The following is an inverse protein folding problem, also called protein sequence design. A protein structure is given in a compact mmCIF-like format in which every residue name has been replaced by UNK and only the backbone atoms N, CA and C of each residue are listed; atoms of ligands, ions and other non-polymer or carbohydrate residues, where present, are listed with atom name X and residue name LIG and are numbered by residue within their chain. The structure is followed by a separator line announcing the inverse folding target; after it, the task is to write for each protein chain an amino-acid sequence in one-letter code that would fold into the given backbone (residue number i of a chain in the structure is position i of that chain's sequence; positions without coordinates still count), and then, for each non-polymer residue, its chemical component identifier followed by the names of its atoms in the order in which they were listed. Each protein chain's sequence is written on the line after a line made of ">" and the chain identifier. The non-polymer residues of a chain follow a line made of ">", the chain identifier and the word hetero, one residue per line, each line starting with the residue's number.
data_IF_562396059044
#
_entry.id   IF_562396059044
#
_cell.length_a   1.000
_cell.length_b   1.000
_cell.length_c   1.000
_cell.angle_alpha   90.00
_cell.angle_beta   90.00
_cell.angle_gamma   90.00
#
_symmetry.space_group_name_H-M   'P 1'
#
loop_
_entity.id
_entity.type
_entity.pdbx_description
1 polymer ?
#
# COMPACT_ATOMS: atom_id res chain seq x y z
N UNK A 1 28.73 -10.08 -18.72
CA UNK A 1 28.21 -11.37 -18.44
C UNK A 1 26.32 -10.82 -19.22
N UNK A 2 25.98 -10.83 -19.94
CA UNK A 2 24.65 -10.67 -20.71
C UNK A 2 23.76 -11.38 -20.29
N UNK A 3 22.11 -10.96 -19.32
CA UNK A 3 21.36 -11.61 -19.11
C UNK A 3 20.53 -12.17 -20.17
N UNK A 4 19.78 -13.09 -19.98
CA UNK A 4 19.07 -13.63 -21.02
C UNK A 4 17.69 -13.46 -20.45
N UNK A 5 16.61 -12.94 -21.39
CA UNK A 5 15.18 -12.79 -21.54
C UNK A 5 14.43 -14.35 -22.03
N UNK A 6 13.23 -14.78 -20.91
CA UNK A 6 12.34 -16.02 -21.85
C UNK A 6 10.76 -16.05 -22.01
N UNK A 7 10.98 -16.53 -22.92
CA UNK A 7 9.31 -16.09 -22.90
C UNK A 7 8.46 -17.39 -21.94
N UNK A 8 7.10 -17.14 -21.35
CA UNK A 8 6.19 -17.73 -21.09
C UNK A 8 6.22 -19.32 -20.88
N UNK A 9 6.63 -19.60 -21.85
CA UNK A 9 6.99 -21.05 -22.35
C UNK A 9 8.07 -21.87 -21.61
N UNK A 10 8.71 -20.97 -21.45
CA UNK A 10 10.21 -21.22 -21.07
C UNK A 10 10.99 -21.23 -19.62
N UNK A 11 9.66 -20.19 -18.95
CA UNK A 11 9.85 -19.86 -17.49
C UNK A 11 9.41 -21.07 -16.89
N UNK A 12 10.26 -21.34 -14.99
CA UNK A 12 9.10 -21.85 -14.46
C UNK A 12 8.11 -21.87 -14.25
N UNK A 13 7.22 -22.53 -13.61
CA UNK A 13 5.84 -23.22 -13.29
C UNK A 13 5.68 -21.91 -12.23
N UNK A 14 6.43 -21.71 -11.54
CA UNK A 14 6.19 -20.72 -10.06
C UNK A 14 6.22 -19.37 -10.77
N UNK A 15 6.69 -19.11 -11.67
CA UNK A 15 6.25 -17.46 -12.46
C UNK A 15 5.15 -17.48 -13.84
N UNK A 16 4.56 -18.57 -13.86
CA UNK A 16 3.28 -18.32 -14.26
C UNK A 16 2.40 -18.03 -14.05
N UNK A 17 2.49 -16.54 -14.35
CA UNK A 17 0.94 -16.27 -13.07
C UNK A 17 0.02 -15.72 -13.89
N UNK A 18 0.79 -14.93 -15.42
CA UNK A 18 -0.08 -13.79 -16.48
C UNK A 18 0.15 -14.36 -17.57
N UNK A 19 -0.87 -15.41 -18.37
CA UNK A 19 -1.02 -16.31 -19.96
C UNK A 19 -0.65 -15.07 -20.96
N UNK A 20 -0.81 -13.74 -20.60
CA UNK A 20 -0.72 -12.83 -21.51
C UNK A 20 -0.22 -11.84 -21.64
N UNK A 21 1.46 -11.85 -20.92
CA UNK A 21 2.51 -11.80 -20.83
C UNK A 21 3.43 -13.26 -21.32
N UNK A 22 3.47 -12.66 -22.70
CA UNK A 22 4.48 -13.92 -23.92
C UNK A 22 5.87 -13.99 -23.38
N UNK A 23 6.51 -12.68 -23.28
CA UNK A 23 8.20 -12.75 -23.25
C UNK A 23 8.49 -11.19 -22.07
N UNK A 24 9.74 -11.43 -22.03
CA UNK A 24 10.37 -10.35 -21.53
C UNK A 24 10.55 -10.82 -20.36
N UNK A 25 10.88 -11.92 -19.88
CA UNK A 25 10.70 -12.61 -18.47
C UNK A 25 12.33 -12.98 -18.07
N UNK A 26 12.61 -12.72 -16.75
CA UNK A 26 13.74 -12.99 -15.92
C UNK A 26 13.87 -14.27 -15.42
N UNK A 27 14.42 -14.97 -15.24
CA UNK A 27 14.73 -16.32 -14.79
C UNK A 27 16.18 -17.28 -14.60
N UNK A 28 15.86 -17.60 -13.84
CA UNK A 28 17.54 -18.89 -13.12
C UNK A 28 18.81 -17.35 -13.16
N UNK A 29 18.39 -16.95 -12.59
CA UNK A 29 19.74 -15.87 -11.88
C UNK A 29 19.96 -16.06 -10.44
N UNK A 30 21.47 -15.63 -9.98
CA UNK A 30 21.67 -16.24 -9.01
C UNK A 30 21.37 -14.40 -8.53
N UNK A 31 21.65 -14.02 -7.71
CA UNK A 31 21.29 -12.56 -6.78
C UNK A 31 21.87 -11.26 -7.06
N UNK A 32 23.34 -11.64 -7.30
CA UNK A 32 24.19 -10.50 -8.06
C UNK A 32 23.53 -10.37 -9.38
N UNK A 33 23.34 -11.17 -9.95
CA UNK A 33 22.46 -10.67 -11.22
C UNK A 33 20.77 -10.16 -11.30
N UNK A 34 20.32 -10.52 -10.26
CA UNK A 34 18.83 -10.37 -9.50
C UNK A 34 19.18 -8.93 -9.68
N UNK A 35 19.92 -8.05 -8.75
CA UNK A 35 19.98 -6.77 -8.61
C UNK A 35 20.78 -6.28 -9.70
N UNK A 36 21.59 -6.39 -10.42
CA UNK A 36 22.20 -6.03 -11.94
C UNK A 36 20.92 -6.07 -12.74
N UNK A 37 19.72 -6.41 -12.75
CA UNK A 37 18.54 -6.18 -14.19
C UNK A 37 18.28 -5.55 -13.65
N UNK A 38 17.76 -4.49 -12.37
CA UNK A 38 17.22 -3.24 -12.01
C UNK A 38 17.54 -2.71 -13.39
N UNK A 39 18.53 -2.26 -13.74
CA UNK A 39 19.08 -1.78 -15.20
C UNK A 39 18.47 -2.21 -16.50
N UNK A 40 18.14 -3.49 -16.10
CA UNK A 40 17.61 -4.49 -17.93
C UNK A 40 15.85 -3.96 -18.09
N UNK A 41 15.51 -4.12 -19.20
CA UNK A 41 14.26 -3.89 -19.77
C UNK A 41 13.99 -5.60 -19.72
N UNK A 42 12.60 -5.72 -18.90
CA UNK A 42 12.11 -6.98 -18.76
C UNK A 42 10.77 -6.60 -18.36
N UNK A 43 9.93 -7.81 -18.09
CA UNK A 43 8.30 -7.37 -17.92
C UNK A 43 8.19 -6.93 -16.40
N UNK A 44 9.05 -6.78 -15.62
CA UNK A 44 9.14 -6.49 -14.52
C UNK A 44 9.79 -4.89 -13.88
N UNK A 45 10.28 -4.42 -15.35
CA UNK A 45 11.10 -3.20 -14.98
C UNK A 45 10.10 -1.87 -14.29
N UNK A 46 8.84 -2.02 -15.08
CA UNK A 46 8.12 -0.81 -14.62
C UNK A 46 7.77 -1.69 -13.35
N UNK A 47 7.05 -2.07 -12.66
CA UNK A 47 7.13 -3.22 -11.71
C UNK A 47 7.96 -2.55 -9.90
N UNK A 48 9.30 -2.80 -10.28
CA UNK A 48 10.37 -2.17 -9.66
C UNK A 48 10.54 -0.90 -9.47
N UNK A 49 10.27 0.05 -10.43
CA UNK A 49 10.76 1.46 -10.82
C UNK A 49 9.32 2.21 -10.41
N UNK A 50 8.17 1.57 -10.18
CA UNK A 50 7.01 2.43 -9.56
C UNK A 50 7.34 2.40 -8.41
N UNK A 51 7.64 1.14 -7.29
CA UNK A 51 7.40 1.10 -6.29
C UNK A 51 9.05 1.70 -5.33
N UNK A 52 10.44 1.56 -6.54
CA UNK A 52 11.44 2.02 -5.91
C UNK A 52 10.95 4.37 -6.29
N UNK A 53 10.41 4.55 -7.12
CA UNK A 53 10.71 5.69 -6.84
C UNK A 53 9.21 6.11 -5.92
N UNK A 54 8.11 5.61 -5.50
CA UNK A 54 7.62 5.62 -4.48
C UNK A 54 8.14 5.49 -3.26
N UNK A 55 8.87 4.67 -2.96
CA UNK A 55 10.05 4.83 -2.10
C UNK A 55 10.35 6.07 -1.54
N UNK A 56 11.45 6.62 -2.85
CA UNK A 56 12.01 7.83 -2.89
C UNK A 56 10.89 9.07 -2.48
N UNK A 57 9.84 8.95 -3.17
CA UNK A 57 8.75 10.04 -2.75
C UNK A 57 8.34 9.90 -0.89
N UNK A 58 8.33 8.32 -0.36
CA UNK A 58 7.65 8.68 0.60
C UNK A 58 9.22 9.13 1.86
N UNK A 59 9.80 8.75 1.31
CA UNK A 59 11.15 8.74 2.03
C UNK A 59 11.56 10.74 1.87
N UNK A 60 11.24 11.04 0.89
CA UNK A 60 11.43 12.72 0.65
C UNK A 60 10.01 13.58 1.57
N UNK A 61 9.05 12.84 1.29
CA UNK A 61 7.84 13.55 2.15
C UNK A 61 8.45 12.95 3.77
N UNK A 62 8.64 12.35 4.46
CA UNK A 62 8.72 12.01 5.88
C UNK A 62 10.23 13.21 6.27
N UNK A 63 11.47 13.27 5.40
CA UNK A 63 12.08 14.07 5.49
C UNK A 63 11.36 15.57 5.48
N UNK A 64 10.85 16.18 4.62
CA UNK A 64 10.54 17.02 4.54
C UNK A 64 9.10 17.25 5.32
N UNK A 65 8.54 16.77 6.16
CA UNK A 65 7.51 16.62 6.65
C UNK A 65 7.81 16.67 8.29
N UNK A 66 8.86 15.79 8.83
CA UNK A 66 9.47 16.50 9.85
C UNK A 66 10.31 17.48 10.10
N UNK A 67 11.10 17.70 9.19
CA UNK A 67 12.00 19.17 8.74
C UNK A 67 11.01 20.72 8.59
N UNK A 68 9.97 20.33 7.78
CA UNK A 68 9.01 21.54 7.85
C UNK A 68 7.81 21.93 8.19
N UNK A 69 7.02 20.48 7.68
CA UNK A 69 5.47 20.43 7.91
C UNK A 69 5.15 20.81 8.92
N UNK A 70 6.04 19.79 9.69
CA UNK A 70 5.28 19.60 11.28
C UNK A 70 5.83 20.54 12.15
N UNK A 71 6.99 21.13 11.88
CA UNK A 71 7.17 22.26 12.76
C UNK A 71 6.55 23.84 12.02
N UNK A 72 5.88 23.67 11.46
CA UNK A 72 5.10 24.84 10.54
C UNK A 72 3.87 24.85 11.17
N UNK A 73 3.27 23.82 11.54
CA UNK A 73 1.55 23.16 11.81
C UNK A 73 1.45 23.35 13.55
N UNK A 74 3.11 24.20 14.19
CA UNK A 74 3.10 23.58 15.52
C UNK A 74 2.30 22.12 16.56
N UNK A 75 3.19 21.41 15.44
CA UNK A 75 2.55 19.93 15.33
C UNK A 75 2.61 19.11 16.92
N UNK A 76 1.92 18.33 17.70
CA UNK A 76 2.36 17.67 18.92
C UNK A 76 3.06 16.51 18.65
N UNK A 77 3.80 16.02 19.68
CA UNK A 77 4.67 14.78 19.48
C UNK A 77 3.90 13.38 18.91
N UNK A 78 2.72 13.51 19.95
CA UNK A 78 2.01 12.46 19.10
C UNK A 78 1.85 13.00 17.32
N UNK A 79 1.39 13.67 16.79
CA UNK A 79 1.33 13.84 15.60
C UNK A 79 2.97 13.63 14.71
N UNK A 80 3.82 13.83 15.30
CA UNK A 80 5.11 13.43 14.55
C UNK A 80 5.38 12.16 14.74
N UNK A 81 5.05 11.06 15.55
CA UNK A 81 4.53 9.88 15.67
C UNK A 81 3.88 9.00 14.77
N UNK A 82 2.82 9.55 14.43
CA UNK A 82 1.68 8.98 13.94
C UNK A 82 2.21 9.07 12.24
N UNK A 83 2.86 10.39 11.54
CA UNK A 83 3.01 10.61 10.30
C UNK A 83 4.58 10.35 10.19
N UNK A 84 5.25 9.81 10.87
CA UNK A 84 6.77 8.75 10.82
C UNK A 84 6.53 7.32 10.87
N UNK A 85 5.51 6.59 11.36
CA UNK A 85 4.62 5.35 11.62
C UNK A 85 4.27 5.25 10.18
N UNK A 86 3.12 6.02 9.76
CA UNK A 86 2.33 5.80 8.78
C UNK A 86 3.50 5.74 7.49
N UNK A 87 3.81 6.85 7.41
CA UNK A 87 5.03 7.12 6.17
C UNK A 87 6.13 5.83 6.10
N UNK A 88 6.60 5.65 7.38
CA UNK A 88 7.61 4.43 7.28
C UNK A 88 6.69 3.22 6.93
N UNK A 89 5.37 2.58 7.54
CA UNK A 89 4.68 1.97 6.78
C UNK A 89 4.45 1.84 5.08
N UNK A 90 4.40 2.60 4.16
CA UNK A 90 4.61 3.09 2.95
C UNK A 90 6.10 2.33 2.35
N UNK A 91 7.15 3.11 3.08
CA UNK A 91 8.38 2.90 2.48
C UNK A 91 8.46 1.05 2.65
N UNK A 92 8.21 0.72 3.91
CA UNK A 92 8.07 -0.97 4.03
C UNK A 92 7.30 -1.77 2.82
N UNK A 93 6.50 -1.24 2.80
CA UNK A 93 5.70 -1.98 1.72
C UNK A 93 6.22 -1.71 0.14
N UNK A 94 6.59 -0.52 -0.09
CA UNK A 94 7.00 -0.20 -1.41
C UNK A 94 8.55 -1.04 -1.65
N UNK A 95 9.47 -1.15 -0.77
CA UNK A 95 10.48 -2.26 -0.30
C UNK A 95 10.45 -3.53 -0.68
N UNK A 96 9.37 -3.95 0.30
CA UNK A 96 8.84 -5.57 0.09
C UNK A 96 8.66 -5.37 -1.12
N UNK A 97 7.94 -5.17 -2.19
CA UNK A 97 7.61 -5.38 -3.15
C UNK A 97 9.01 -5.05 -4.31
N UNK A 98 9.35 -4.13 -4.09
CA UNK A 98 10.68 -4.05 -4.99
C UNK A 98 11.18 -5.24 -5.03
N UNK A 99 11.83 -5.11 -3.51
CA UNK A 99 12.32 -6.50 -3.30
C UNK A 99 11.57 -7.78 -4.40
N UNK A 100 10.48 -8.19 -3.95
CA UNK A 100 9.79 -9.60 -4.80
C UNK A 100 9.70 -8.99 -6.34
N UNK A 101 9.57 -7.94 -6.71
CA UNK A 101 9.93 -8.13 -7.96
C UNK A 101 11.57 -8.05 -8.94
N UNK A 102 12.36 -7.62 -8.12
CA UNK A 102 13.76 -7.87 -8.20
C UNK A 102 14.33 -9.37 -8.23
N UNK A 103 13.44 -9.84 -7.12
CA UNK A 103 14.20 -11.83 -6.19
C UNK A 103 13.13 -12.33 -7.23
N UNK A 104 12.30 -12.18 -8.02
CA UNK A 104 11.00 -13.34 -8.22
C UNK A 104 11.76 -14.18 -9.38
N UNK A 105 12.73 -13.85 -10.33
CA UNK A 105 13.68 -14.05 -11.33
C UNK A 105 14.20 -15.53 -10.87
N UNK A 106 14.94 -15.22 -9.11
CA UNK A 106 16.03 -16.17 -8.53
C UNK A 106 15.97 -17.46 -8.72
N UNK A 107 17.18 -18.20 -9.02
CA UNK A 107 17.80 -19.49 -9.05
C UNK A 107 16.43 -20.37 -8.18
N UNK A 108 16.60 -20.10 -6.82
CA UNK A 108 15.97 -20.86 -6.07
C UNK A 108 14.69 -20.17 -5.56
N UNK A 109 13.62 -21.43 -5.88
CA UNK A 109 12.52 -21.09 -5.73
C UNK A 109 12.06 -20.84 -4.37
N UNK A 110 13.01 -21.01 -3.51
CA UNK A 110 12.08 -20.81 -1.60
C UNK A 110 12.74 -19.15 -1.52
N UNK A 111 13.84 -18.68 -2.35
CA UNK A 111 14.36 -17.27 -2.29
C UNK A 111 13.07 -16.40 -2.79
N UNK A 112 12.33 -16.81 -4.06
CA UNK A 112 11.10 -16.10 -4.53
C UNK A 112 9.86 -16.46 -3.79
N UNK A 113 9.59 -17.63 -2.89
CA UNK A 113 8.96 -17.49 -2.45
C UNK A 113 8.68 -16.38 -1.32
N UNK A 114 10.18 -16.74 -0.51
CA UNK A 114 10.04 -16.17 0.80
C UNK A 114 9.96 -14.48 0.56
N UNK A 115 10.30 -14.00 -0.96
CA UNK A 115 10.10 -12.66 -1.21
C UNK A 115 8.82 -11.49 -1.22
N UNK A 116 8.16 -13.23 -2.00
CA UNK A 116 6.80 -12.85 -2.50
C UNK A 116 5.95 -13.26 -0.89
N UNK A 117 6.35 -13.55 0.10
CA UNK A 117 5.51 -13.57 1.45
C UNK A 117 5.88 -12.22 1.62
N UNK A 118 7.05 -11.64 1.28
CA UNK A 118 7.68 -10.19 2.07
C UNK A 118 6.40 -9.30 1.19
N UNK A 119 6.62 -9.37 0.42
CA UNK A 119 5.77 -8.66 -0.61
C UNK A 119 4.39 -8.54 0.19
N UNK A 120 3.38 -9.36 0.27
CA UNK A 120 2.29 -9.89 0.96
C UNK A 120 2.44 -9.09 2.13
N UNK A 121 3.43 -9.17 3.40
CA UNK A 121 3.40 -8.56 4.32
C UNK A 121 3.66 -6.77 4.28
N UNK A 122 4.43 -6.79 3.19
CA UNK A 122 4.05 -5.44 2.96
C UNK A 122 3.14 -4.46 2.53
N UNK A 123 2.15 -4.91 1.97
CA UNK A 123 0.85 -4.90 2.02
C UNK A 123 -0.27 -4.81 3.14
N UNK A 124 -0.23 -6.13 4.05
CA UNK A 124 -0.32 -5.41 5.44
C UNK A 124 -0.11 -4.29 6.16
N UNK A 125 1.26 -4.17 5.97
CA UNK A 125 1.97 -2.79 6.67
C UNK A 125 1.52 -1.79 5.84
N UNK A 126 1.72 -1.83 4.59
CA UNK A 126 0.52 -0.21 4.05
C UNK A 126 -0.84 -0.25 4.43
N UNK A 127 -1.45 -0.89 4.48
CA UNK A 127 -3.14 -1.14 5.12
C UNK A 127 -2.84 -0.19 6.55
N UNK A 128 -1.86 -0.94 7.34
CA UNK A 128 -1.69 -0.94 8.54
C UNK A 128 -1.46 0.96 8.68
N UNK A 129 -0.68 1.69 7.61
CA UNK A 129 0.04 3.09 7.40
C UNK A 129 -1.13 4.03 6.94
N UNK A 130 -2.36 3.68 6.50
CA UNK A 130 -3.28 4.19 6.27
C UNK A 130 -4.42 4.51 6.81
N UNK A 131 -5.04 3.07 7.99
CA UNK A 131 -5.71 2.92 9.16
C UNK A 131 -5.37 3.92 9.91
N UNK A 132 -3.85 4.27 10.79
CA UNK A 132 -3.73 4.55 11.92
C UNK A 132 -3.50 6.16 11.78
N UNK A 133 -3.14 6.91 11.23
CA UNK A 133 -3.29 8.26 10.69
C UNK A 133 -4.85 8.70 10.34
N UNK A 134 -5.56 7.75 9.54
CA UNK A 134 -6.78 7.64 9.37
C UNK A 134 -7.89 7.88 10.77
N UNK A 135 -7.55 7.03 11.74
CA UNK A 135 -8.46 6.74 12.93
C UNK A 135 -8.26 7.74 13.56
N UNK A 136 -6.81 8.23 13.81
CA UNK A 136 -6.24 8.83 14.82
C UNK A 136 -6.72 10.73 14.86
N UNK A 137 -6.98 10.81 13.25
CA UNK A 137 -7.83 12.03 13.28
C UNK A 137 -9.02 12.44 12.80
N UNK A 138 -9.71 10.91 12.41
CA UNK A 138 -11.11 11.21 12.65
C UNK A 138 -11.77 11.11 13.87
N UNK A 139 -11.06 10.35 14.98
CA UNK A 139 -11.67 10.09 16.12
C UNK A 139 -10.57 10.77 17.28
N UNK A 140 -9.96 12.19 16.50
CA UNK A 140 -9.32 12.96 17.77
C UNK A 140 -9.85 13.36 19.00
N UNK A 141 -11.43 13.74 19.37
CA UNK A 141 -12.09 13.86 20.32
C UNK A 141 -12.62 12.92 20.96
N UNK A 142 -12.16 11.80 20.30
CA UNK A 142 -13.16 10.45 20.57
C UNK A 142 -12.09 9.00 20.88
N UNK A 143 -11.31 9.41 22.26
CA UNK A 143 -10.78 8.61 22.42
C UNK A 143 -11.20 7.06 22.78
N UNK A 144 -11.84 6.86 23.06
CA UNK A 144 -12.62 5.32 23.03
C UNK A 144 -12.65 4.69 22.10
N UNK A 145 -13.76 5.19 21.07
CA UNK A 145 -13.69 4.91 19.64
C UNK A 145 -11.98 4.66 19.10
N UNK A 146 -11.53 6.03 19.62
CA UNK A 146 -9.86 5.80 18.75
C UNK A 146 -9.06 4.74 18.90
N UNK A 147 -9.00 4.21 20.60
CA UNK A 147 -8.43 3.02 20.57
C UNK A 147 -9.15 1.41 20.50
N UNK A 148 -10.20 2.02 20.03
CA UNK A 148 -11.42 0.59 20.03
C UNK A 148 -10.86 0.27 18.25
N UNK A 149 -10.55 0.97 17.71
CA UNK A 149 -10.76 1.01 15.88
C UNK A 149 -9.30 0.73 15.90
N UNK A 150 -8.34 0.99 16.76
CA UNK A 150 -6.69 1.06 16.46
C UNK A 150 -6.29 -0.61 16.96
N UNK A 151 -7.31 -0.64 17.88
CA UNK A 151 -6.91 -2.41 18.62
C UNK A 151 -7.49 -2.84 17.58
N UNK A 152 -8.96 -3.07 16.99
CA UNK A 152 -9.21 -3.65 15.88
C UNK A 152 -8.49 -3.81 14.37
N UNK A 153 -8.12 -2.66 14.46
CA UNK A 153 -7.32 -3.00 13.12
C UNK A 153 -5.84 -3.85 13.33
N UNK A 154 -4.90 -3.54 14.67
CA UNK A 154 -4.29 -4.17 15.26
C UNK A 154 -4.46 -5.94 15.54
N UNK A 155 -5.03 -6.45 15.87
CA UNK A 155 -5.42 -7.44 15.54
C UNK A 155 -6.02 -8.42 14.79
N UNK A 156 -6.91 -7.66 13.35
CA UNK A 156 -7.00 -7.95 12.49
C UNK A 156 -5.38 -8.30 11.18
N UNK A 157 -4.50 -6.91 11.11
CA UNK A 157 -2.93 -7.67 10.98
C UNK A 157 -2.37 -8.51 11.62
N UNK A 158 -2.31 -8.68 12.61
CA UNK A 158 -2.00 -9.88 13.19
C UNK A 158 -2.44 -10.55 12.84
N UNK A 159 -3.56 -11.04 12.78
CA UNK A 159 -4.60 -12.60 11.91
C UNK A 159 -3.89 -12.43 11.01
N UNK A 160 -3.96 -11.04 9.50
CA UNK A 160 -3.19 -12.06 8.53
C UNK A 160 -1.66 -12.16 8.51
N UNK A 161 -1.18 -11.58 9.57
CA UNK A 161 0.56 -12.18 9.53
C UNK A 161 0.26 -13.20 9.90
N UNK A 162 -0.54 -13.89 11.17
CA UNK A 162 -1.06 -15.27 11.12
C UNK A 162 -1.24 -16.63 10.26
N UNK A 163 -1.99 -16.12 9.19
CA UNK A 163 -2.88 -16.83 7.98
C UNK A 163 -1.36 -16.78 7.09
N UNK A 164 -0.50 -15.83 7.08
CA UNK A 164 0.58 -15.58 5.81
C UNK A 164 1.84 -16.96 6.51
N UNK A 165 1.73 -17.18 7.34
CA UNK A 165 2.81 -18.50 8.30
C UNK A 165 2.25 -19.67 7.40
N UNK A 166 0.69 -19.69 7.30
CA UNK A 166 0.74 -21.10 6.66
C UNK A 166 0.67 -21.55 5.24
N UNK A 167 1.57 -23.11 5.71
CA UNK A 167 2.15 -23.07 4.60
C UNK A 167 1.53 -23.22 2.81
N UNK A 168 0.20 -23.21 2.80
CA UNK A 168 -0.34 -23.16 1.66
C UNK A 168 -0.35 -21.57 1.72
N UNK A 169 -0.19 -20.68 2.41
CA UNK A 169 -1.06 -19.81 1.95
C UNK A 169 -0.52 -18.92 0.48
N UNK A 170 0.77 -19.20 0.18
CA UNK A 170 1.17 -18.99 -1.25
C UNK A 170 0.86 -19.80 -2.82
N UNK A 171 0.35 -20.71 -1.95
CA UNK A 171 0.15 -21.21 -2.98
C UNK A 171 -1.69 -20.94 -4.04
N UNK A 172 -1.56 -21.71 -5.10
CA UNK A 172 -2.78 -21.51 -6.28
C UNK A 172 -4.28 -21.07 -5.75
N UNK A 173 -4.44 -22.40 -5.19
CA UNK A 173 -5.58 -22.95 -4.06
C UNK A 173 -5.87 -21.34 -3.18
N UNK A 174 -5.47 -21.41 -2.35
CA UNK A 174 -5.14 -19.91 -1.65
C UNK A 174 -5.78 -18.70 -2.35
N UNK A 175 -5.25 -18.47 -3.70
CA UNK A 175 -5.14 -17.20 -4.21
C UNK A 175 -6.61 -16.31 -4.44
N UNK A 176 -8.04 -16.97 -4.03
CA UNK A 176 -9.08 -16.15 -3.96
C UNK A 176 -9.11 -16.31 -2.56
N UNK A 177 -8.93 -16.67 -1.63
CA UNK A 177 -8.90 -16.79 0.06
C UNK A 177 -8.05 -15.30 0.61
N UNK A 178 -6.77 -15.67 -0.01
CA UNK A 178 -6.38 -14.24 -0.02
C UNK A 178 -6.00 -12.75 -0.53
N UNK A 179 -6.70 -12.90 -1.71
CA UNK A 179 -7.65 -12.37 -2.03
C UNK A 179 -8.55 -11.62 -1.39
N UNK A 180 -9.85 -12.10 -0.59
CA UNK A 180 -10.84 -11.85 -0.28
C UNK A 180 -10.45 -11.62 1.38
N UNK A 181 -9.41 -12.34 1.89
CA UNK A 181 -8.83 -11.51 3.22
C UNK A 181 -8.58 -9.81 3.22
N UNK A 182 -7.57 -9.48 2.21
CA UNK A 182 -7.15 -8.25 2.03
C UNK A 182 -7.95 -6.98 1.57
N UNK A 183 -9.34 -8.14 0.69
CA UNK A 183 -10.13 -6.71 0.79
C UNK A 183 -11.11 -6.74 1.91
N UNK A 184 -11.60 -8.08 2.64
CA UNK A 184 -12.06 -7.49 3.46
C UNK A 184 -11.52 -6.67 4.89
N UNK A 185 -10.09 -6.96 5.14
CA UNK A 185 -9.09 -5.87 5.93
C UNK A 185 -9.31 -4.74 5.82
N UNK A 186 -8.73 -4.11 4.37
CA UNK A 186 -9.20 -2.79 3.58
C UNK A 186 -10.57 -2.28 3.81
N UNK A 187 -11.28 -3.08 3.12
CA UNK A 187 -13.11 -2.35 3.42
C UNK A 187 -13.56 -2.37 5.08
N UNK A 188 -13.13 -2.96 5.93
CA UNK A 188 -13.79 -2.61 7.20
C UNK A 188 -13.22 -1.48 7.45
N UNK A 189 -12.51 -0.73 7.12
CA UNK A 189 -12.45 1.35 7.46
C UNK A 189 -13.62 1.61 7.23
N UNK A 190 -14.36 0.92 6.40
CA UNK A 190 -15.72 1.72 6.05
C UNK A 190 -17.33 1.46 7.28
N UNK A 191 -16.83 0.70 7.95
CA UNK A 191 -17.14 1.23 9.28
C UNK A 191 -16.46 2.33 9.94
N UNK A 192 -15.61 2.34 10.75
CA UNK A 192 -15.36 3.73 11.11
C UNK A 192 -15.40 4.83 10.49
N UNK A 193 -15.30 4.90 9.26
CA UNK A 193 -16.19 6.03 8.11
C UNK A 193 -17.62 6.32 8.64
N UNK A 194 -18.39 5.32 8.25
CA UNK A 194 -19.46 5.64 8.65
C UNK A 194 -19.81 6.20 10.09
N UNK A 195 -19.36 5.58 11.18
CA UNK A 195 -19.60 5.81 12.35
C UNK A 195 -18.29 7.42 12.94
N UNK A 196 -17.95 7.93 11.68
CA UNK A 196 -17.13 9.16 12.35
C UNK A 196 -18.53 10.25 11.75
N UNK A 197 -18.64 9.91 10.23
CA UNK A 197 -19.88 10.43 10.22
C UNK A 197 -21.18 10.65 10.86
N UNK A 198 -21.78 9.88 11.42
CA UNK A 198 -22.68 9.83 12.83
C UNK A 198 -22.16 10.73 14.11
N UNK A 199 -21.24 10.20 14.50
CA UNK A 199 -21.12 11.26 15.36
C UNK A 199 -20.70 12.65 14.90
N UNK A 200 -20.42 12.79 13.79
CA UNK A 200 -20.07 14.63 13.46
C UNK A 200 -21.31 15.07 13.20
N UNK A 201 -22.35 14.35 13.09
CA UNK A 201 -23.74 14.93 13.56
C UNK A 201 -24.32 14.81 11.54
N UNK A 202 -23.67 13.85 11.10
CA UNK A 202 -24.00 13.41 9.62
C UNK A 202 -23.56 14.14 8.72
N UNK A 203 -24.27 14.57 7.40
CA UNK A 203 -23.16 14.54 5.94
C UNK A 203 -22.95 15.77 5.78
N UNK A 204 -23.68 16.73 6.94
CA UNK A 204 -23.53 18.47 6.47
C UNK A 204 -22.76 19.51 7.44
N UNK A 205 -21.74 18.83 8.15
CA UNK A 205 -20.77 19.37 8.52
C UNK A 205 -19.42 19.75 8.42
N UNK A 206 -19.01 20.33 8.45
CA UNK A 206 -17.96 21.40 7.61
C UNK A 206 -17.23 20.14 8.05
N UNK A 207 -16.53 19.28 8.75
CA UNK A 207 -15.57 18.43 8.91
C UNK A 207 -15.89 17.50 7.78
N UNK A 208 -17.17 16.67 7.75
CA UNK A 208 -17.65 15.56 6.87
C UNK A 208 -17.07 16.23 5.55
N UNK A 209 -18.26 17.06 5.01
CA UNK A 209 -18.00 17.93 3.56
C UNK A 209 -16.32 17.91 3.00
N UNK A 210 -15.73 18.79 4.01
CA UNK A 210 -14.17 18.44 3.75
C UNK A 210 -13.92 17.06 3.33
N UNK A 211 -13.60 16.25 4.46
CA UNK A 211 -12.56 14.93 4.24
C UNK A 211 -13.34 13.88 3.39
N UNK A 212 -15.29 13.61 3.73
CA UNK A 212 -15.83 12.32 3.07
C UNK A 212 -15.63 12.32 1.81
N UNK A 213 -15.45 13.51 0.65
CA UNK A 213 -14.95 13.26 -0.45
C UNK A 213 -13.23 12.39 -0.86
N UNK A 214 -12.46 12.88 0.00
CA UNK A 214 -10.81 12.52 -0.16
C UNK A 214 -10.96 11.53 0.23
N UNK A 215 -12.00 10.68 1.37
CA UNK A 215 -11.82 9.32 2.04
C UNK A 215 -12.43 8.48 0.61
N UNK A 216 -13.39 9.07 -0.31
CA UNK A 216 -14.00 8.53 -1.15
C UNK A 216 -13.12 8.46 -2.42
N UNK A 217 -12.38 9.63 -2.49
CA UNK A 217 -11.01 9.26 -3.64
C UNK A 217 -10.22 7.90 -3.46
N UNK A 218 -10.12 8.12 -2.08
CA UNK A 218 -9.26 6.79 -2.25
C UNK A 218 -9.31 5.66 -2.45
N UNK A 219 -10.59 5.41 -1.50
CA UNK A 219 -11.42 4.13 -2.29
C UNK A 219 -11.66 3.89 -3.85
N UNK A 220 -11.65 5.22 -4.19
CA UNK A 220 -11.88 5.68 -5.95
C UNK A 220 -10.60 4.75 -6.62
N UNK A 221 -9.46 5.59 -6.35
CA UNK A 221 -8.46 5.00 -6.68
C UNK A 221 -8.07 3.37 -6.50
N UNK A 222 -7.90 3.73 -5.08
CA UNK A 222 -7.99 1.57 -4.35
C UNK A 222 -8.73 0.61 -5.21
N UNK A 223 -9.91 0.76 -5.95
CA UNK A 223 -11.27 -0.16 -6.46
C UNK A 223 -10.48 0.15 -7.93
N UNK A 224 -9.89 1.23 -8.48
CA UNK A 224 -9.41 0.94 -9.78
C UNK A 224 -8.27 -0.03 -9.74
N UNK A 225 -7.35 0.64 -9.00
CA UNK A 225 -6.15 -0.44 -9.26
C UNK A 225 -6.35 -2.17 -9.15
N UNK A 226 -7.58 -2.29 -8.02
CA UNK A 226 -7.67 -3.61 -7.51
C UNK A 226 -8.45 -4.85 -8.92
N UNK A 227 -9.37 -3.19 -9.65
CA UNK A 227 -9.58 -3.60 -10.83
C UNK A 227 -8.78 -4.17 -12.19
N UNK A 228 -7.97 -3.29 -12.12
CA UNK A 228 -6.55 -3.76 -13.34
C UNK A 228 -6.10 -5.07 -12.76
N UNK A 229 -5.69 -5.50 -11.51
CA UNK A 229 -5.09 -5.85 -10.68
C UNK A 229 -6.17 -7.63 -11.32
N UNK A 230 -7.17 -7.51 -11.15
CA UNK A 230 -8.06 -8.74 -11.00
C UNK A 230 -8.58 -8.85 -12.67
N UNK A 231 -8.52 -8.40 -13.80
CA UNK A 231 -9.44 -8.20 -14.49
C UNK A 231 -8.49 -8.27 -15.68
N UNK A 232 -6.63 -8.09 -15.21
CA UNK A 232 -5.73 -8.35 -16.52
C UNK A 232 -5.76 -7.34 -17.53
N UNK A 233 -6.53 -6.38 -17.79
CA UNK A 233 -6.82 -5.47 -18.30
C UNK A 233 -5.82 -4.53 -18.42
N UNK A 234 -5.01 -3.95 -19.51
CA UNK A 234 -5.26 -4.20 -21.05
C UNK A 234 -4.43 -5.59 -21.60
N UNK A 235 -3.35 -6.07 -21.20
CA UNK A 235 -2.66 -7.10 -21.56
C UNK A 235 -3.60 -8.45 -21.81
N UNK A 236 -5.07 -8.40 -21.74
CA UNK A 236 -6.12 -9.95 -21.64
C UNK A 236 -6.41 -9.46 -23.07
N UNK A 237 -6.50 -8.24 -23.61
CA UNK A 237 -7.13 -7.79 -24.79
C UNK A 237 -5.93 -7.74 -26.09
N UNK A 238 -4.22 -7.43 -25.34
CA UNK A 238 -3.35 -7.20 -26.25
C UNK A 238 -2.41 -8.44 -26.12
N UNK A 239 -2.91 -9.54 -26.03
CA UNK A 239 -1.39 -10.52 -25.46
C UNK A 239 -0.31 -10.36 -26.46
N UNK A 240 1.37 -10.28 -25.50
CA UNK A 240 2.35 -10.02 -26.18
C UNK A 240 2.60 -8.59 -26.22
N UNK A 241 1.55 -7.75 -26.42
CA UNK A 241 2.12 -6.41 -26.61
C UNK A 241 2.44 -5.68 -25.58
N UNK A 242 1.89 -5.67 -24.33
CA UNK A 242 1.84 -4.94 -23.26
C UNK A 242 2.95 -5.73 -22.23
N UNK A 243 4.14 -6.40 -22.78
CA UNK A 243 5.07 -7.37 -22.09
C UNK A 243 5.78 -6.77 -21.69
N UNK A 244 6.54 -4.82 -21.51
CA UNK A 244 7.26 -4.57 -20.83
C UNK A 244 6.43 -2.98 -20.12
N UNK A 245 5.59 -2.95 -20.89
CA UNK A 245 4.64 -1.41 -20.64
C UNK A 245 3.19 -1.77 -20.94
N UNK A 246 2.68 -0.95 -19.61
CA UNK A 246 0.94 -1.13 -19.74
C UNK A 246 0.21 -1.80 -19.11
N UNK A 247 1.26 -2.90 -18.67
CA UNK A 247 0.23 -3.71 -18.13
C UNK A 247 -0.41 -3.87 -16.90
N UNK A 248 -1.91 -4.76 -16.74
CA UNK A 248 -2.50 -4.33 -15.24
C UNK A 248 -2.01 -3.98 -14.48
N UNK A 249 -0.46 -5.39 -13.96
CA UNK A 249 0.02 -4.81 -12.68
C UNK A 249 0.78 -3.88 -12.81
N UNK A 250 1.48 -3.50 -13.66
CA UNK A 250 1.90 -2.29 -14.01
C UNK A 250 1.26 -0.93 -13.61
N UNK A 251 -0.02 -0.76 -13.89
CA UNK A 251 -0.86 0.34 -13.33
C UNK A 251 -1.15 0.15 -12.17
N UNK A 252 -1.64 -1.28 -11.69
CA UNK A 252 -1.94 -1.24 -9.99
C UNK A 252 -0.38 -0.73 -9.02
N UNK A 253 0.87 -1.13 -9.58
CA UNK A 253 1.92 -0.44 -9.09
C UNK A 253 1.54 1.37 -8.69
N UNK A 254 1.27 1.62 -9.72
CA UNK A 254 1.08 3.26 -10.19
C UNK A 254 -0.02 3.84 -9.24
N UNK A 255 -1.05 3.05 -9.34
CA UNK A 255 -2.40 3.28 -8.78
C UNK A 255 -2.45 3.59 -7.37
N UNK A 256 -1.27 2.25 -6.17
CA UNK A 256 -1.30 2.28 -5.02
C UNK A 256 -0.30 3.32 -4.61
N UNK A 257 0.68 3.43 -5.44
CA UNK A 257 1.65 4.85 -5.04
C UNK A 257 0.86 6.10 -4.81
N UNK A 258 -0.16 6.68 -5.98
CA UNK A 258 -0.71 7.96 -6.03
C UNK A 258 -1.89 7.57 -4.80
N UNK A 259 -2.30 6.40 -4.35
CA UNK A 259 -3.54 6.27 -3.58
C UNK A 259 -2.81 6.62 -2.14
N UNK A 260 -1.58 5.78 -2.04
CA UNK A 260 -0.66 6.60 -0.40
C UNK A 260 0.05 7.76 -0.44
N UNK A 261 0.05 8.15 -1.47
CA UNK A 261 0.33 9.95 -1.85
C UNK A 261 -1.00 11.28 -1.43
N UNK A 262 -2.15 10.59 -1.95
CA UNK A 262 -3.67 11.06 -1.88
C UNK A 262 -3.43 11.06 -0.31
N UNK A 263 -3.70 9.77 0.24
CA UNK A 263 -4.40 9.74 1.79
C UNK A 263 -2.79 10.39 2.68
N UNK A 264 -1.71 10.47 2.37
CA UNK A 264 -0.65 11.03 3.11
C UNK A 264 -1.34 12.74 3.06
N UNK A 265 -1.35 13.32 1.58
CA UNK A 265 -2.24 14.79 1.88
C UNK A 265 -3.20 15.43 2.23
N UNK A 266 -4.30 14.13 2.42
CA UNK A 266 -5.09 14.15 3.23
C UNK A 266 -4.88 14.22 5.01
N UNK A 267 -3.85 13.24 5.18
CA UNK A 267 -3.69 13.35 6.25
C UNK A 267 -2.99 14.56 6.91
N UNK A 268 -2.29 15.42 5.96
CA UNK A 268 -1.50 16.66 6.12
C UNK A 268 -2.76 17.68 6.64
N UNK A 269 -3.31 17.22 5.76
CA UNK A 269 -5.02 18.85 5.89
C UNK A 269 -5.77 18.29 7.09
N UNK A 270 -6.19 16.81 7.32
CA UNK A 270 -6.73 17.21 8.44
C UNK A 270 -6.25 17.18 9.63
N UNK A 271 -4.95 16.81 10.16
CA UNK A 271 -4.27 17.45 10.81
C UNK A 271 -4.07 18.79 11.24
N UNK A 272 -3.99 19.42 10.16
CA UNK A 272 -4.12 21.17 10.32
C UNK A 272 -4.89 21.72 10.70
N UNK A 273 -6.51 20.96 10.07
CA UNK A 273 -7.98 21.44 10.12
C UNK A 273 -8.32 21.02 11.83
N UNK A 274 -7.87 19.96 12.43
CA UNK A 274 -7.58 19.83 13.86
C UNK A 274 -7.01 20.44 14.59
N UNK A 275 -6.46 20.57 14.52
CA UNK A 275 -5.03 22.14 14.84
C UNK A 275 -5.98 23.65 15.20
N UNK A 276 -6.49 23.60 13.93
CA UNK A 276 -7.56 24.81 14.07
C UNK A 276 -8.89 24.67 14.98
N UNK A 277 -9.31 23.72 14.86
CA UNK A 277 -10.67 23.54 15.36
C UNK A 277 -10.39 22.48 16.92
N UNK A 278 -10.12 22.23 18.03
CA UNK A 278 -9.58 21.97 18.96
C UNK A 278 -10.51 21.10 19.32
N UNK A 279 -11.00 20.16 20.05
CA UNK A 279 -11.81 19.50 20.54
C UNK A 279 -12.63 20.20 21.47
N UNK A 280 -13.97 20.79 21.93
CA UNK A 280 -14.89 20.93 23.00
C UNK A 280 -14.11 20.23 24.14
N UNK A 281 -13.60 21.21 25.31
CA UNK A 281 -12.98 20.65 26.72
C UNK A 281 -11.81 20.81 26.22
N UNK A 282 -11.05 20.90 25.66
CA UNK A 282 -9.63 20.94 25.83
C UNK A 282 -9.19 22.88 25.86
N UNK A 283 -10.36 23.44 26.70
CA UNK A 283 -10.31 24.46 27.08
C UNK A 283 -8.44 24.69 27.80
N UNK A 284 -7.53 25.84 27.60
CA UNK A 284 -6.75 26.36 28.14
C UNK A 284 -7.25 26.42 29.56
N UNK A 285 -6.73 25.70 31.03
CA UNK A 285 -6.47 25.85 31.91
C UNK A 285 -5.09 26.20 32.38
N UNK A 286 -5.30 27.84 32.06
CA UNK A 286 -4.15 28.35 32.06
C UNK A 286 -3.86 28.46 33.91
N UNK A 287 -2.77 27.70 34.16
CA UNK A 287 -1.84 28.40 35.50
C UNK A 287 -0.70 28.87 35.21
#
# INVERSE_FOLDING_TARGET
>A
MRIRLYTYEQIPQFLKENPFITDGYRAHLPSKLCLKSIFMLSNETVNIWTHLLGFLLFFTLGVNDLAYVLPSADASHEDYLIYAAGLFCFQVCMLCSVGYHLFSCHRNERTCRRWLALDYAGISVGILGCYVPGIYYAFFCNTFWRQLYLMMILSLILAVFCAQVHPRYLSNDWRRLRTAIFCAVAGGSIVPAFHWVWLNGGLRTDAVELFLPRIMVMYLIAGAAFLFYVTKVPERYFPGQMNYVGASHQVWHVLVVLMFYWWHQTAVYIMRFRHSQPCPGRGHSTH
#
